data_IF_783475852726
#
_entry.id   IF_783475852726
#
_cell.length_a   1.000
_cell.length_b   1.000
_cell.length_c   1.000
_cell.angle_alpha   90.00
_cell.angle_beta   90.00
_cell.angle_gamma   90.00
#
_symmetry.space_group_name_H-M   'P 1'
#
loop_
_entity.id
_entity.type
_entity.pdbx_description
1 polymer ?
#
# COMPACT_ATOMS: atom_id res chain seq x y z
N UNK A 1 37.01 -14.13 12.84
CA UNK A 1 36.03 -14.03 11.38
C UNK A 1 34.75 -14.16 12.35
N UNK A 2 34.09 -13.94 13.36
CA UNK A 2 32.94 -14.94 13.67
C UNK A 2 31.69 -13.73 13.72
N UNK A 3 31.84 -12.13 13.64
CA UNK A 3 30.99 -11.31 13.67
C UNK A 3 30.41 -11.14 12.39
N UNK A 4 31.00 -11.52 11.39
CA UNK A 4 29.93 -11.46 9.90
C UNK A 4 29.11 -12.53 9.49
N UNK A 5 29.51 -13.41 10.02
CA UNK A 5 28.59 -15.07 9.74
C UNK A 5 26.88 -14.12 10.62
N UNK A 6 27.19 -14.19 11.95
CA UNK A 6 26.33 -13.69 12.81
C UNK A 6 25.16 -12.82 12.35
N UNK A 7 25.65 -11.90 11.26
CA UNK A 7 24.54 -10.29 10.91
C UNK A 7 23.96 -10.99 9.52
N UNK A 8 24.42 -12.05 8.91
CA UNK A 8 23.80 -12.39 7.93
C UNK A 8 22.62 -13.73 7.82
N UNK A 9 22.98 -14.55 9.02
CA UNK A 9 22.26 -15.54 9.47
C UNK A 9 20.31 -14.84 9.85
N UNK A 10 20.70 -13.99 10.74
CA UNK A 10 19.51 -13.12 11.29
C UNK A 10 18.76 -12.27 10.22
N UNK A 11 19.48 -11.83 8.82
CA UNK A 11 18.47 -11.21 8.32
C UNK A 11 18.28 -12.09 6.62
N UNK A 12 18.83 -13.06 6.52
CA UNK A 12 18.23 -14.57 6.14
C UNK A 12 17.20 -15.33 6.62
N UNK A 13 17.14 -15.63 7.61
CA UNK A 13 15.70 -16.09 8.55
C UNK A 13 14.74 -14.92 8.89
N UNK A 14 14.78 -14.01 8.44
CA UNK A 14 13.86 -12.76 8.61
C UNK A 14 13.06 -12.63 7.26
N UNK A 15 14.27 -13.33 6.18
CA UNK A 15 13.50 -13.29 4.73
C UNK A 15 12.78 -14.18 4.29
N UNK A 16 13.18 -15.17 4.71
CA UNK A 16 12.28 -16.87 4.60
C UNK A 16 10.97 -17.12 4.78
N UNK A 17 11.11 -16.62 6.19
CA UNK A 17 9.50 -16.43 7.01
C UNK A 17 8.73 -15.74 6.56
N UNK A 18 9.18 -14.32 5.77
CA UNK A 18 8.10 -13.44 5.32
C UNK A 18 7.62 -13.19 3.65
N UNK A 19 8.21 -14.40 2.65
CA UNK A 19 8.41 -14.40 1.91
C UNK A 19 6.66 -14.96 1.06
N UNK A 20 6.01 -15.70 1.82
CA UNK A 20 4.96 -16.69 1.60
C UNK A 20 3.74 -16.27 1.85
N UNK A 21 3.81 -15.03 2.34
CA UNK A 21 2.63 -13.79 3.07
C UNK A 21 1.91 -12.92 2.02
N UNK A 22 1.12 -12.85 1.04
CA UNK A 22 0.44 -11.56 0.19
C UNK A 22 0.22 -11.11 0.69
N UNK A 23 1.59 -10.09 1.06
CA UNK A 23 1.98 -8.49 1.15
C UNK A 23 3.36 -7.74 0.42
N UNK A 24 3.13 -8.05 -0.97
CA UNK A 24 4.25 -7.67 -1.81
C UNK A 24 4.11 -6.09 -1.65
N UNK A 25 4.27 -5.71 -0.57
CA UNK A 25 4.72 -4.46 -0.55
C UNK A 25 5.51 -3.69 0.99
N UNK A 26 6.58 -4.97 1.31
CA UNK A 26 7.27 -4.04 2.26
C UNK A 26 8.83 -4.78 1.76
N UNK A 27 9.20 -5.25 0.81
CA UNK A 27 10.96 -5.79 0.71
C UNK A 27 11.49 -5.01 -0.89
N UNK A 28 10.66 -3.49 -1.28
CA UNK A 28 11.26 -2.40 -2.49
C UNK A 28 11.97 -1.82 -1.71
N UNK A 29 14.15 -1.81 -1.36
CA UNK A 29 14.78 -1.46 -1.59
C UNK A 29 15.05 0.01 -0.91
N UNK A 30 15.59 0.09 -0.23
CA UNK A 30 16.29 1.29 0.22
C UNK A 30 16.86 2.33 1.76
N UNK A 31 17.65 2.30 2.10
CA UNK A 31 17.97 3.15 3.28
C UNK A 31 16.96 4.14 3.94
N UNK A 32 15.76 4.54 3.83
CA UNK A 32 15.25 5.36 3.67
C UNK A 32 13.60 5.52 5.20
N UNK A 33 13.50 5.54 6.88
CA UNK A 33 13.06 6.05 7.23
C UNK A 33 11.66 4.96 7.01
N UNK A 34 11.43 4.17 7.25
CA UNK A 34 10.28 3.22 7.16
C UNK A 34 9.23 3.28 8.10
N UNK A 35 9.23 4.59 9.12
CA UNK A 35 8.19 4.68 9.77
C UNK A 35 6.62 5.60 8.94
N UNK A 36 6.67 6.21 8.20
CA UNK A 36 6.34 7.66 7.51
C UNK A 36 5.05 6.63 6.92
N UNK A 37 4.50 5.57 6.95
CA UNK A 37 3.50 5.28 5.94
C UNK A 37 2.71 4.18 6.84
N UNK A 38 2.77 4.13 8.48
CA UNK A 38 2.37 3.61 9.11
C UNK A 38 1.71 4.35 10.17
N UNK A 39 2.23 6.00 10.36
CA UNK A 39 1.76 6.82 11.11
C UNK A 39 1.44 8.14 10.55
N UNK A 40 0.94 7.90 9.43
CA UNK A 40 0.43 9.53 8.95
C UNK A 40 -1.12 10.13 9.57
N UNK A 41 -1.04 11.26 9.82
CA UNK A 41 -2.17 11.93 10.52
C UNK A 41 -3.29 11.82 9.35
N UNK A 42 -4.81 12.19 9.84
CA UNK A 42 -5.37 12.25 8.83
C UNK A 42 -5.41 13.74 7.89
N UNK A 43 -5.33 14.84 8.72
CA UNK A 43 -4.53 16.04 8.31
C UNK A 43 -3.30 16.16 7.11
N UNK A 44 -2.45 15.20 7.07
CA UNK A 44 -1.01 14.69 6.52
C UNK A 44 -1.68 13.92 4.85
N UNK A 45 -2.38 13.39 5.83
CA UNK A 45 -3.13 12.02 4.59
C UNK A 45 -3.69 13.39 3.26
N UNK A 46 -4.69 14.31 4.14
CA UNK A 46 -5.39 15.07 2.87
C UNK A 46 -4.77 15.87 2.51
N UNK A 47 -3.93 16.72 2.78
CA UNK A 47 -2.32 17.27 1.99
C UNK A 47 -1.60 16.39 1.15
N UNK A 48 -1.59 15.05 1.36
CA UNK A 48 -1.06 14.53 0.37
C UNK A 48 -1.55 13.74 -0.84
N UNK A 49 -2.55 13.51 -0.54
CA UNK A 49 -3.89 12.91 -1.14
C UNK A 49 -4.24 14.23 -2.40
N UNK A 50 -4.66 15.41 -2.02
CA UNK A 50 -4.79 16.69 -2.31
C UNK A 50 -3.31 16.96 -3.33
N UNK A 51 -2.09 17.24 -2.86
CA UNK A 51 -0.73 16.65 -4.19
C UNK A 51 -0.93 15.90 -4.94
N UNK A 52 -1.44 14.90 -4.62
CA UNK A 52 -1.36 13.38 -6.07
C UNK A 52 -2.58 13.98 -6.54
N UNK A 53 -4.18 13.81 -6.24
CA UNK A 53 -4.88 14.42 -6.98
C UNK A 53 -4.55 15.84 -8.10
N UNK A 54 -4.18 16.50 -7.79
CA UNK A 54 -3.58 17.94 -8.49
C UNK A 54 -2.50 17.28 -9.92
N UNK A 55 -1.69 16.38 -9.01
CA UNK A 55 -0.74 16.06 -10.17
C UNK A 55 -1.30 14.96 -11.23
N UNK A 56 -2.56 13.96 -10.75
CA UNK A 56 -3.02 13.19 -11.83
C UNK A 56 -3.63 14.18 -12.80
N UNK A 57 -4.49 14.91 -12.00
CA UNK A 57 -5.89 15.61 -12.70
C UNK A 57 -4.88 16.68 -13.43
N UNK A 58 -3.74 17.29 -13.59
CA UNK A 58 -3.28 17.77 -14.47
C UNK A 58 -2.49 16.76 -15.54
N UNK A 59 -2.17 15.79 -15.15
CA UNK A 59 -1.34 14.72 -16.43
C UNK A 59 -2.70 14.39 -17.18
N UNK A 60 -3.89 14.18 -16.46
CA UNK A 60 -5.01 13.10 -17.30
C UNK A 60 -5.72 14.43 -17.64
N UNK A 61 -5.46 15.72 -17.85
CA UNK A 61 -6.64 17.06 -18.18
C UNK A 61 -7.90 16.95 -18.16
N UNK A 62 -8.33 16.43 -16.60
CA UNK A 62 -9.36 15.92 -16.02
C UNK A 62 -10.31 17.58 -15.68
N UNK A 63 -11.53 17.41 -15.64
CA UNK A 63 -12.33 17.99 -15.62
C UNK A 63 -12.64 18.42 -13.75
N UNK A 64 -13.45 19.06 -13.55
CA UNK A 64 -13.74 19.17 -12.16
C UNK A 64 -14.38 18.34 -11.43
N UNK A 65 -15.63 17.56 -12.21
CA UNK A 65 -15.96 16.23 -11.89
C UNK A 65 -15.34 15.09 -11.81
N UNK A 66 -14.31 15.07 -12.86
CA UNK A 66 -13.71 13.81 -12.69
C UNK A 66 -12.41 13.55 -11.55
N UNK A 67 -11.75 15.27 -11.23
CA UNK A 67 -11.25 15.27 -9.86
C UNK A 67 -11.83 15.31 -9.12
N UNK A 68 -13.05 15.43 -8.94
CA UNK A 68 -13.96 14.89 -7.57
C UNK A 68 -14.29 13.47 -7.34
N UNK A 69 -14.29 12.74 -8.66
CA UNK A 69 -14.80 11.11 -8.27
C UNK A 69 -13.18 10.88 -7.94
N UNK A 70 -11.78 11.12 -8.57
CA UNK A 70 -10.35 10.94 -8.26
C UNK A 70 -10.18 11.29 -6.21
N UNK A 71 -10.69 12.10 -5.71
CA UNK A 71 -10.87 12.45 -4.28
C UNK A 71 -11.52 11.51 -3.92
N UNK A 72 -12.58 10.74 -4.12
CA UNK A 72 -13.31 9.73 -3.45
C UNK A 72 -12.74 8.09 -3.57
N UNK A 73 -11.97 8.44 -4.60
CA UNK A 73 -11.16 7.15 -5.12
C UNK A 73 -9.81 7.18 -3.53
N UNK A 74 -9.56 8.03 -3.55
CA UNK A 74 -8.44 8.40 -2.80
C UNK A 74 -8.68 8.01 -1.17
N UNK A 75 -10.04 8.39 -0.99
CA UNK A 75 -10.45 8.70 0.33
C UNK A 75 -10.86 6.95 0.38
N UNK A 76 -11.46 6.07 0.00
CA UNK A 76 -12.12 4.91 -0.18
C UNK A 76 -10.32 4.02 0.08
N UNK A 77 -9.23 4.15 -0.88
CA UNK A 77 -8.45 3.42 -1.06
C UNK A 77 -7.15 3.87 0.73
N UNK A 78 -7.23 5.34 1.45
CA UNK A 78 -7.05 5.42 2.74
C UNK A 78 -7.96 4.92 3.75
N UNK A 79 -9.18 5.14 3.73
CA UNK A 79 -10.27 3.68 4.56
C UNK A 79 -9.96 2.46 4.51
N UNK A 80 -9.62 1.79 3.31
CA UNK A 80 -9.24 0.62 3.03
C UNK A 80 -7.81 0.51 3.82
N UNK A 81 -7.02 1.21 3.92
CA UNK A 81 -5.59 0.84 4.29
C UNK A 81 -5.33 0.96 5.66
N UNK A 82 -6.39 2.14 5.97
CA UNK A 82 -6.32 2.19 7.14
C UNK A 82 -7.34 1.43 8.70
N UNK A 83 -8.05 0.69 7.55
CA UNK A 83 -8.63 -0.53 8.08
C UNK A 83 -7.68 -1.46 8.27
N UNK A 84 -7.07 -1.90 7.55
CA UNK A 84 -5.89 -3.15 7.27
C UNK A 84 -5.17 -2.67 7.87
N UNK A 85 -3.98 -1.41 8.47
CA UNK A 85 -2.67 -1.28 9.30
C UNK A 85 -4.06 -1.67 10.75
N UNK A 86 -5.19 -1.08 10.75
CA UNK A 86 -6.15 -1.43 11.88
C UNK A 86 -5.71 -0.74 13.43
N UNK A 87 -5.27 -2.13 13.99
CA UNK A 87 -4.55 -1.50 15.55
C UNK A 87 -2.90 -1.41 15.58
N UNK A 88 -2.71 -1.96 14.54
CA UNK A 88 -1.28 -2.39 14.11
C UNK A 88 -0.46 -0.79 13.94
N UNK A 89 0.16 -0.85 14.93
CA UNK A 89 1.43 0.55 14.80
C UNK A 89 2.79 0.68 14.71
N UNK A 90 3.13 -0.68 14.39
CA UNK A 90 3.87 -2.19 14.30
C UNK A 90 3.84 -3.04 13.89
N UNK A 91 3.58 -3.46 12.15
CA UNK A 91 3.39 -4.31 11.74
C UNK A 91 4.98 -5.47 11.86
N UNK A 92 5.89 -4.96 12.08
CA UNK A 92 7.42 -5.98 12.56
C UNK A 92 7.01 -6.64 13.69
N UNK A 93 6.79 -5.58 15.11
CA UNK A 93 6.21 -5.96 16.32
C UNK A 93 5.14 -7.59 15.92
N UNK A 94 4.23 -7.28 15.84
CA UNK A 94 3.23 -8.31 14.99
C UNK A 94 4.22 -9.72 14.65
N UNK A 95 5.20 -9.26 13.55
CA UNK A 95 5.84 -10.65 13.00
C UNK A 95 7.16 -10.78 13.96
N UNK A 96 7.46 -9.87 15.18
CA UNK A 96 8.36 -10.33 16.18
C UNK A 96 7.79 -11.28 16.67
N UNK A 97 6.45 -10.98 17.04
CA UNK A 97 5.84 -11.74 18.31
C UNK A 97 5.24 -13.26 17.87
N UNK A 98 5.21 -14.16 16.30
CA UNK A 98 5.47 -15.03 15.28
C UNK A 98 6.07 -15.85 16.35
N UNK A 99 7.40 -15.15 16.14
CA UNK A 99 9.00 -16.21 16.19
C UNK A 99 9.08 -15.98 18.13
N UNK A 100 8.14 -15.59 18.73
CA UNK A 100 8.75 -14.94 20.14
C UNK A 100 9.12 -15.85 21.03
N UNK A 101 8.37 -17.43 21.18
CA UNK A 101 8.43 -18.08 21.96
C UNK A 101 9.57 -19.46 20.86
N UNK A 102 9.40 -20.51 21.67
CA UNK A 102 10.34 -21.28 21.76
C UNK A 102 9.78 -22.39 20.31
N UNK A 103 8.55 -22.29 19.79
CA UNK A 103 8.35 -22.73 18.65
C UNK A 103 7.61 -21.79 17.96
N UNK A 104 7.28 -21.68 16.24
CA UNK A 104 6.39 -21.11 15.60
C UNK A 104 4.92 -20.55 15.98
N UNK A 105 4.33 -19.67 16.49
CA UNK A 105 3.25 -19.09 16.63
C UNK A 105 2.23 -18.79 15.53
N UNK A 106 1.53 -20.67 14.78
CA UNK A 106 0.87 -20.33 13.55
C UNK A 106 -0.48 -20.29 13.98
N UNK A 107 -1.11 -20.47 15.08
CA UNK A 107 -1.99 -19.35 15.52
C UNK A 107 -2.38 -18.20 15.20
N UNK A 108 -1.92 -17.35 15.78
CA UNK A 108 -1.78 -16.02 15.59
C UNK A 108 -1.20 -15.77 14.13
N UNK A 109 -0.58 -16.63 13.52
CA UNK A 109 -0.13 -16.13 11.98
C UNK A 109 -1.33 -15.86 10.89
N UNK A 110 -2.09 -17.53 11.27
CA UNK A 110 -3.53 -18.03 10.88
C UNK A 110 -4.60 -16.46 11.21
N UNK A 111 -4.93 -15.79 12.59
CA UNK A 111 -5.56 -15.43 13.17
C UNK A 111 -5.33 -13.84 12.24
N UNK A 112 -4.08 -13.41 12.17
CA UNK A 112 -3.87 -11.95 11.59
C UNK A 112 -4.24 -12.19 9.61
N UNK A 113 -3.64 -13.27 9.31
CA UNK A 113 -4.38 -13.36 8.22
C UNK A 113 -5.54 -13.08 7.97
N UNK A 114 -6.47 -13.87 8.71
CA UNK A 114 -8.23 -13.85 8.27
C UNK A 114 -8.17 -12.52 8.80
N UNK A 115 -8.13 -11.99 9.83
CA UNK A 115 -8.55 -10.51 9.87
C UNK A 115 -8.30 -9.65 8.52
N UNK A 116 -7.17 -9.55 7.98
CA UNK A 116 -6.88 -8.89 6.97
C UNK A 116 -7.78 -9.24 5.69
N UNK A 117 -7.75 -10.31 5.39
CA UNK A 117 -8.29 -11.04 4.49
C UNK A 117 -10.23 -10.82 4.88
N UNK A 118 -10.93 -10.33 6.08
CA UNK A 118 -12.23 -10.29 6.24
C UNK A 118 -12.21 -8.12 6.00
N UNK A 119 -11.13 -7.86 6.24
CA UNK A 119 -11.11 -6.23 6.19
C UNK A 119 -11.06 -6.07 4.55
N UNK A 120 -10.47 -7.03 3.68
CA UNK A 120 -10.00 -6.77 2.33
C UNK A 120 -11.47 -6.92 2.19
N UNK A 121 -12.30 -8.16 2.30
CA UNK A 121 -13.27 -8.79 1.76
C UNK A 121 -14.94 -7.58 1.83
N UNK A 122 -14.53 -6.99 2.70
CA UNK A 122 -15.84 -6.05 3.03
C UNK A 122 -15.25 -4.85 2.93
N UNK A 123 -14.25 -3.86 2.32
CA UNK A 123 -13.59 -2.89 1.68
C UNK A 123 -13.20 -3.14 0.53
N UNK A 124 -13.07 -4.36 -0.19
CA UNK A 124 -12.50 -4.06 -1.77
C UNK A 124 -13.54 -3.42 -2.68
N UNK A 125 -15.24 -3.79 -2.23
CA UNK A 125 -16.52 -3.29 -3.22
C UNK A 125 -16.67 -2.01 -3.20
N UNK A 126 -16.29 -1.41 -2.41
CA UNK A 126 -16.33 0.38 -2.22
C UNK A 126 -15.14 0.94 -2.94
N UNK A 127 -13.71 0.36 -2.61
CA UNK A 127 -12.70 0.45 -4.09
C UNK A 127 -13.23 0.10 -5.22
N UNK A 128 -13.54 -0.56 -5.67
CA UNK A 128 -13.88 -1.35 -7.30
C UNK A 128 -14.96 -0.38 -7.42
N UNK A 129 -16.26 0.14 -6.61
CA UNK A 129 -16.99 1.20 -7.34
C UNK A 129 -16.48 2.20 -7.18
N UNK A 130 -15.44 2.73 -6.38
CA UNK A 130 -14.71 4.19 -6.77
C UNK A 130 -14.10 4.34 -7.84
N UNK A 131 -13.33 3.27 -7.83
CA UNK A 131 -12.29 2.84 -9.55
C UNK A 131 -13.28 3.10 -10.34
N UNK A 132 -14.02 2.15 -10.75
CA UNK A 132 -14.86 2.33 -11.73
C UNK A 132 -15.88 3.24 -12.07
N UNK A 133 -16.40 3.93 -11.14
CA UNK A 133 -16.81 5.31 -11.25
C UNK A 133 -15.76 6.57 -11.82
N UNK A 134 -14.67 6.73 -10.97
CA UNK A 134 -13.72 7.18 -11.59
C UNK A 134 -13.09 7.33 -13.18
N UNK A 135 -12.71 5.97 -13.70
CA UNK A 135 -12.41 5.14 -14.84
C UNK A 135 -13.45 5.48 -16.02
N UNK A 136 -14.42 5.09 -15.63
CA UNK A 136 -15.96 5.51 -16.70
C UNK A 136 -16.31 6.73 -16.78
N UNK A 137 -15.96 7.74 -16.21
CA UNK A 137 -16.09 8.81 -16.36
C UNK A 137 -14.70 9.55 -16.70
N UNK A 138 -13.80 9.16 -17.02
CA UNK A 138 -12.42 9.46 -18.40
C UNK A 138 -13.06 9.06 -19.60
N UNK A 139 -12.96 10.07 -20.78
CA UNK A 139 -13.07 10.45 -22.00
C UNK A 139 -11.88 8.98 -22.55
N UNK A 140 -12.20 8.65 -23.59
CA UNK A 140 -11.37 7.28 -24.57
C UNK A 140 -9.76 7.96 -24.56
N UNK A 141 -9.05 9.14 -24.54
CA UNK A 141 -7.87 10.06 -24.73
C UNK A 141 -7.03 9.81 -23.56
N UNK A 142 -7.97 10.01 -22.04
CA UNK A 142 -7.57 10.22 -20.73
C UNK A 142 -7.56 8.91 -20.37
N UNK A 143 -8.35 7.54 -20.51
CA UNK A 143 -7.95 6.24 -20.50
C UNK A 143 -7.25 5.50 -20.57
N UNK A 144 -7.07 5.80 -22.19
CA UNK A 144 -5.64 5.68 -23.29
C UNK A 144 -4.34 6.19 -22.44
N UNK A 145 -4.18 7.28 -21.64
CA UNK A 145 -2.94 7.84 -20.66
C UNK A 145 -3.05 6.77 -19.56
N UNK A 146 -3.91 6.54 -18.89
CA UNK A 146 -4.29 5.55 -18.14
C UNK A 146 -3.32 4.27 -18.02
N UNK A 147 -3.69 3.41 -19.16
CA UNK A 147 -3.31 2.40 -19.38
C UNK A 147 -1.91 2.48 -19.74
N UNK A 148 -1.44 3.71 -20.78
CA UNK A 148 0.20 3.87 -21.01
C UNK A 148 0.91 4.02 -19.82
N UNK A 149 0.28 4.42 -19.05
CA UNK A 149 1.19 4.65 -17.43
C UNK A 149 0.88 3.42 -16.74
N UNK A 150 0.04 2.25 -16.82
CA UNK A 150 0.14 0.90 -16.30
C UNK A 150 1.17 0.18 -17.12
N UNK A 151 1.44 0.38 -18.61
CA UNK A 151 2.47 -0.72 -18.77
C UNK A 151 3.84 0.40 -18.68
N UNK A 152 3.86 0.67 -18.31
CA UNK A 152 5.47 1.86 -17.53
C UNK A 152 6.13 2.87 -18.93
N UNK A 153 5.19 2.51 -20.15
CA UNK A 153 5.55 3.76 -21.41
C UNK A 153 5.08 5.07 -21.21
N UNK A 154 4.47 5.47 -20.02
CA UNK A 154 4.38 6.92 -19.74
C UNK A 154 5.48 6.98 -18.79
N UNK A 155 6.74 8.05 -18.93
CA UNK A 155 7.73 8.03 -17.99
C UNK A 155 7.68 9.23 -16.51
N UNK A 156 6.74 8.63 -15.75
CA UNK A 156 5.68 9.32 -14.97
C UNK A 156 7.22 9.73 -13.51
N UNK A 157 7.93 9.09 -13.36
CA UNK A 157 9.30 9.12 -12.68
C UNK A 157 10.32 9.41 -13.10
N UNK A 158 10.50 9.69 -14.47
CA UNK A 158 12.25 9.75 -15.12
C UNK A 158 12.19 10.94 -15.16
N UNK A 159 12.38 12.22 -14.37
CA UNK A 159 12.91 13.42 -14.52
C UNK A 159 13.97 13.74 -13.13
N UNK A 160 15.17 13.86 -13.21
CA UNK A 160 15.65 14.67 -12.28
C UNK A 160 16.39 13.80 -11.18
#
# INVERSE_FOLDING_TARGET
MTHFFHRHVKRTLIGVLGATLLVGGLTACGHRQHDYAASMSAEQYAQRRDKMVDKVASKLDLTEDQKKRLVTLGDKLYAQRTALIGQTKDPRAEMKALVAGAKFDAARAQALVTEKTTVLQTKSPEVIAALADFYDSLNPAQQQKVRDFMEGRGRWFHRG
#
